data_IF_048829517180
#
_entry.id   IF_048829517180
#
_cell.length_a   1.000
_cell.length_b   1.000
_cell.length_c   1.000
_cell.angle_alpha   90.00
_cell.angle_beta   90.00
_cell.angle_gamma   90.00
#
_symmetry.space_group_name_H-M   'P 1'
#
loop_
_entity.id
_entity.type
_entity.pdbx_description
1 polymer ?
#
# COMPACT_ATOMS: atom_id res chain seq x y z
N UNK A 1 24.03 -9.76 1.65
CA UNK A 1 22.88 -8.91 2.30
C UNK A 1 21.22 -8.98 1.64
N UNK A 2 21.33 -9.02 0.50
CA UNK A 2 19.63 -9.62 -0.36
C UNK A 2 19.05 -10.82 0.57
N UNK A 3 20.13 -11.91 0.33
CA UNK A 3 19.35 -13.22 0.69
C UNK A 3 19.42 -13.18 2.45
N UNK A 4 19.70 -12.62 3.20
CA UNK A 4 19.13 -12.14 4.93
C UNK A 4 18.27 -11.03 5.20
N UNK A 5 17.50 -10.58 4.14
CA UNK A 5 16.23 -9.97 4.24
C UNK A 5 15.30 -10.94 3.34
N UNK A 6 15.29 -11.29 2.11
CA UNK A 6 14.12 -12.52 2.02
C UNK A 6 14.47 -13.56 3.01
N UNK A 7 14.94 -14.12 3.67
CA UNK A 7 14.92 -14.90 4.70
C UNK A 7 14.16 -14.50 5.86
N UNK A 8 14.18 -13.30 6.61
CA UNK A 8 13.59 -12.24 7.22
C UNK A 8 11.95 -12.08 6.94
N UNK A 9 11.74 -11.88 5.64
CA UNK A 9 10.68 -11.69 4.73
C UNK A 9 9.65 -12.92 4.64
N UNK A 10 10.88 -13.75 4.75
CA UNK A 10 9.70 -15.58 4.28
C UNK A 10 9.34 -15.37 6.07
N UNK A 11 10.19 -15.41 7.06
CA UNK A 11 9.57 -15.56 8.46
C UNK A 11 8.94 -14.70 8.64
N UNK A 12 8.86 -13.39 8.59
CA UNK A 12 7.51 -12.36 8.74
C UNK A 12 6.58 -12.69 7.76
N UNK A 13 6.14 -13.14 6.90
CA UNK A 13 4.88 -13.75 6.59
C UNK A 13 4.90 -14.92 6.84
N UNK A 14 5.14 -15.98 7.28
CA UNK A 14 4.55 -16.97 8.23
C UNK A 14 4.06 -17.08 9.42
N UNK A 15 4.70 -15.89 10.44
CA UNK A 15 4.53 -15.47 11.49
C UNK A 15 2.87 -14.35 11.60
N UNK A 16 2.92 -14.13 9.97
CA UNK A 16 1.54 -13.29 10.00
C UNK A 16 0.61 -14.05 9.47
N UNK A 17 0.88 -15.08 8.96
CA UNK A 17 0.07 -16.25 8.89
C UNK A 17 -0.52 -16.75 10.00
N UNK A 18 0.08 -17.09 10.66
CA UNK A 18 0.01 -18.10 12.27
C UNK A 18 -0.75 -17.03 12.98
N UNK A 19 -0.64 -15.74 13.26
CA UNK A 19 -1.22 -14.93 14.19
C UNK A 19 -2.31 -14.18 13.26
N UNK A 20 -2.09 -14.26 12.28
CA UNK A 20 -3.98 -14.39 11.55
C UNK A 20 -4.81 -15.54 11.63
N UNK A 21 -4.27 -16.54 11.81
CA UNK A 21 -5.12 -17.65 12.14
C UNK A 21 -5.55 -17.73 14.10
N UNK A 22 -4.62 -17.28 14.30
CA UNK A 22 -4.58 -17.64 16.06
C UNK A 22 -5.60 -16.23 16.24
N UNK A 23 -5.82 -14.83 15.95
CA UNK A 23 -6.78 -13.55 15.93
C UNK A 23 -8.04 -14.77 15.18
N UNK A 24 -8.11 -15.08 13.94
CA UNK A 24 -9.36 -15.31 13.78
C UNK A 24 -10.03 -16.34 14.25
N UNK A 25 -9.35 -17.22 14.93
CA UNK A 25 -9.79 -18.56 16.06
C UNK A 25 -10.66 -17.47 17.34
N UNK A 26 -9.42 -16.50 17.74
CA UNK A 26 -10.09 -15.89 19.22
C UNK A 26 -11.47 -15.08 18.32
N UNK A 27 -11.48 -14.77 17.26
CA UNK A 27 -12.62 -13.63 16.75
C UNK A 27 -13.42 -14.79 16.89
N UNK A 28 -13.69 -15.96 16.37
CA UNK A 28 -15.10 -16.91 16.31
C UNK A 28 -15.03 -17.01 17.46
N UNK A 29 -14.35 -16.93 18.63
CA UNK A 29 -14.68 -17.71 20.16
C UNK A 29 -15.35 -16.93 20.71
N UNK A 30 -15.10 -14.88 20.63
CA UNK A 30 -16.05 -14.01 21.09
C UNK A 30 -16.70 -14.27 19.99
N UNK A 31 -17.31 -14.28 19.07
CA UNK A 31 -18.93 -14.18 18.50
C UNK A 31 -19.73 -15.49 19.12
N UNK A 32 -19.27 -16.19 19.53
CA UNK A 32 -19.85 -18.20 19.87
C UNK A 32 -20.07 -17.44 20.99
N UNK A 33 -19.21 -17.13 22.01
CA UNK A 33 -19.73 -16.51 23.21
C UNK A 33 -20.55 -15.21 23.39
N UNK A 34 -20.28 -14.29 23.00
CA UNK A 34 -21.21 -13.29 22.93
C UNK A 34 -22.48 -13.28 22.07
N UNK A 35 -22.38 -13.83 20.63
CA UNK A 35 -23.87 -14.12 20.06
C UNK A 35 -24.34 -15.20 19.66
N UNK A 36 -23.71 -16.20 20.37
CA UNK A 36 -24.22 -17.54 20.09
C UNK A 36 -23.30 -18.44 18.51
N UNK A 37 -23.51 -19.69 18.39
CA UNK A 37 -23.52 -20.50 17.49
C UNK A 37 -23.52 -20.08 15.65
N UNK A 38 -24.60 -19.74 15.62
CA UNK A 38 -24.77 -18.76 14.00
C UNK A 38 -24.08 -17.79 14.14
N UNK A 39 -23.52 -16.93 14.62
CA UNK A 39 -22.45 -15.45 14.59
C UNK A 39 -21.01 -16.19 14.73
N UNK A 40 -20.65 -16.92 15.21
CA UNK A 40 -19.18 -18.01 15.29
C UNK A 40 -19.51 -18.42 13.69
N UNK A 41 -20.20 -19.18 12.96
CA UNK A 41 -20.63 -19.63 11.66
C UNK A 41 -20.17 -18.49 10.75
N UNK A 42 -20.89 -17.29 10.75
CA UNK A 42 -20.75 -16.56 10.23
C UNK A 42 -19.03 -15.76 9.97
N UNK A 43 -18.91 -15.64 11.03
CA UNK A 43 -17.17 -15.57 11.23
C UNK A 43 -16.25 -15.84 10.55
N UNK A 44 -16.50 -17.56 10.44
CA UNK A 44 -15.76 -18.57 10.57
C UNK A 44 -15.55 -18.33 9.00
N UNK A 45 -16.36 -17.84 8.10
CA UNK A 45 -16.58 -17.64 6.94
C UNK A 45 -16.27 -16.29 6.18
N UNK A 46 -16.24 -15.73 6.89
CA UNK A 46 -15.68 -14.43 6.37
C UNK A 46 -14.63 -13.60 8.06
N UNK A 47 -13.35 -14.11 7.58
CA UNK A 47 -12.50 -13.46 8.60
C UNK A 47 -12.09 -11.94 8.59
N UNK A 48 -11.81 -11.68 7.63
CA UNK A 48 -11.65 -9.89 7.46
C UNK A 48 -13.07 -8.95 8.62
N UNK A 49 -13.82 -9.08 8.00
CA UNK A 49 -15.39 -8.83 8.24
C UNK A 49 -15.59 -8.89 9.56
N UNK A 50 -15.43 -10.04 10.29
CA UNK A 50 -15.82 -10.54 11.54
C UNK A 50 -14.75 -9.95 12.55
N UNK A 51 -13.24 -9.80 12.06
CA UNK A 51 -12.51 -9.49 12.68
C UNK A 51 -12.50 -7.89 13.00
N UNK A 52 -13.12 -7.31 11.96
CA UNK A 52 -13.27 -5.47 11.70
C UNK A 52 -14.48 -5.55 12.56
N UNK A 53 -15.82 -6.36 12.77
CA UNK A 53 -16.92 -5.72 13.79
C UNK A 53 -17.04 -6.52 14.73
N UNK A 54 -15.93 -7.50 15.58
CA UNK A 54 -15.89 -7.80 17.05
C UNK A 54 -14.66 -6.96 16.97
N UNK A 55 -14.08 -6.91 16.80
CA UNK A 55 -12.95 -5.86 17.18
C UNK A 55 -13.75 -4.28 17.25
N UNK A 56 -14.53 -4.09 16.54
CA UNK A 56 -14.99 -2.56 16.87
C UNK A 56 -16.12 -2.80 18.71
N UNK A 57 -16.78 -4.25 18.71
CA UNK A 57 -17.79 -4.60 19.60
C UNK A 57 -16.86 -4.74 20.77
N UNK A 58 -15.56 -5.09 20.69
CA UNK A 58 -14.90 -5.40 22.11
C UNK A 58 -14.49 -3.83 22.47
N UNK A 59 -13.96 -2.77 21.29
CA UNK A 59 -13.23 -1.68 21.72
C UNK A 59 -14.28 -1.09 22.03
N UNK A 60 -15.21 -0.98 21.92
CA UNK A 60 -16.76 0.06 22.76
C UNK A 60 -16.70 -0.76 24.38
N UNK A 61 -16.16 -2.12 24.33
CA UNK A 61 -16.74 -2.48 25.79
C UNK A 61 -15.40 -1.84 26.37
N UNK A 62 -13.87 -2.24 26.42
CA UNK A 62 -12.66 -2.74 26.82
C UNK A 62 -11.37 -1.06 26.45
N UNK A 63 -12.11 -0.67 25.24
CA UNK A 63 -10.56 0.10 24.65
C UNK A 63 -9.61 -0.60 24.13
N UNK A 64 -8.53 0.22 24.49
CA UNK A 64 -7.21 -0.28 24.16
C UNK A 64 -6.71 -1.31 24.82
N UNK A 65 -7.46 -1.59 26.58
CA UNK A 65 -7.20 -2.27 27.07
C UNK A 65 -7.34 -3.56 26.88
N UNK A 66 -8.41 -4.07 26.00
CA UNK A 66 -8.51 -5.72 25.18
C UNK A 66 -7.43 -5.89 24.94
N UNK A 67 -7.16 -6.94 25.00
CA UNK A 67 -6.00 -8.18 24.43
C UNK A 67 -6.86 -8.03 23.30
N UNK A 68 -7.51 -8.73 22.83
CA UNK A 68 -8.01 -8.69 21.44
C UNK A 68 -7.87 -7.74 20.42
N UNK A 69 -8.02 -6.20 20.98
CA UNK A 69 -7.45 -4.99 20.36
C UNK A 69 -5.88 -5.13 20.29
N UNK A 70 -5.37 -5.08 21.26
CA UNK A 70 -4.07 -5.31 21.29
C UNK A 70 -3.25 -6.14 19.88
N UNK A 71 -3.82 -6.96 19.91
CA UNK A 71 -3.39 -8.25 19.02
C UNK A 71 -3.55 -8.20 17.58
N UNK A 72 -5.14 -7.21 17.20
CA UNK A 72 -5.58 -6.99 15.89
C UNK A 72 -4.55 -5.70 15.51
N UNK A 73 -3.88 -4.66 16.30
CA UNK A 73 -2.53 -3.47 16.22
C UNK A 73 -1.64 -4.66 16.12
N UNK A 74 -1.26 -5.28 16.22
CA UNK A 74 0.34 -5.95 16.15
C UNK A 74 0.31 -6.75 14.35
N UNK A 75 -1.08 -7.51 14.57
CA UNK A 75 -1.69 -8.05 13.33
C UNK A 75 -1.36 -7.22 12.21
N UNK A 76 -1.71 -6.11 12.06
CA UNK A 76 -2.01 -4.96 11.53
C UNK A 76 -0.58 -3.86 11.08
N UNK A 77 0.25 -3.49 11.92
CA UNK A 77 1.34 -3.15 11.73
C UNK A 77 2.25 -4.32 10.93
N UNK A 78 2.06 -5.13 11.41
CA UNK A 78 2.98 -7.16 11.14
C UNK A 78 3.02 -6.77 9.43
N UNK A 79 1.28 -6.74 8.79
CA UNK A 79 1.17 -6.98 7.66
C UNK A 79 1.33 -5.34 6.83
N UNK A 80 1.33 -4.25 7.90
CA UNK A 80 1.75 -3.13 6.93
C UNK A 80 3.67 -3.40 6.84
N UNK A 81 4.30 -3.87 7.72
CA UNK A 81 5.70 -3.95 7.69
C UNK A 81 5.73 -4.57 6.57
N UNK A 82 5.50 -5.77 6.31
CA UNK A 82 5.67 -7.05 5.15
C UNK A 82 5.28 -5.89 3.73
N UNK A 83 4.64 -4.92 3.60
CA UNK A 83 4.83 -4.64 2.19
C UNK A 83 6.07 -3.31 2.34
N UNK A 84 6.72 -3.06 3.08
CA UNK A 84 7.58 -2.19 3.27
C UNK A 84 8.84 -3.00 3.07
N UNK A 85 8.84 -4.24 3.73
CA UNK A 85 10.31 -5.52 3.45
C UNK A 85 10.17 -5.70 2.10
N UNK A 86 8.85 -5.93 1.77
CA UNK A 86 8.72 -6.60 0.15
C UNK A 86 9.53 -5.42 -0.55
N UNK A 87 9.20 -3.70 -0.49
CA UNK A 87 9.48 -2.81 -1.55
C UNK A 87 10.86 -2.83 -1.24
N UNK A 88 11.82 -2.48 -0.10
CA UNK A 88 13.04 -3.25 0.57
C UNK A 88 13.84 -4.01 -0.49
N UNK A 89 13.24 -5.51 -0.65
CA UNK A 89 13.79 -6.67 -1.41
C UNK A 89 13.80 -5.97 -2.87
N UNK A 90 12.31 -5.57 -3.19
CA UNK A 90 11.93 -5.02 -4.52
C UNK A 90 13.18 -4.05 -5.22
N UNK A 91 13.31 -2.88 -4.60
CA UNK A 91 14.72 -1.70 -4.69
C UNK A 91 16.12 -2.63 -4.76
N UNK A 92 16.44 -3.07 -3.66
CA UNK A 92 17.62 -3.31 -3.54
C UNK A 92 18.16 -5.07 -4.64
N UNK A 93 16.95 -5.68 -5.46
CA UNK A 93 16.92 -6.80 -6.25
C UNK A 93 17.73 -6.00 -7.57
N UNK A 94 17.69 -4.51 -7.62
CA UNK A 94 18.22 -4.44 -9.12
C UNK A 94 19.40 -4.98 -9.36
N UNK A 95 19.65 -5.88 -9.84
CA UNK A 95 20.79 -6.52 -10.56
C UNK A 95 22.04 -5.12 -11.07
N UNK A 96 23.40 -4.83 -11.36
CA UNK A 96 23.70 -4.18 -11.65
C UNK A 96 23.53 -3.95 -13.15
N UNK A 97 23.21 -2.84 -13.56
CA UNK A 97 22.66 -2.29 -14.61
C UNK A 97 23.93 -2.70 -16.11
N UNK A 98 23.76 -3.67 -16.48
CA UNK A 98 24.76 -4.43 -17.49
C UNK A 98 24.97 -2.91 -18.11
N UNK A 99 25.67 -2.76 -18.25
CA UNK A 99 26.49 -1.88 -19.11
C UNK A 99 26.39 -2.12 -20.49
N UNK A 100 26.20 -1.80 -21.72
CA UNK A 100 26.27 -2.07 -22.72
C UNK A 100 27.87 -1.89 -23.64
N UNK A 101 27.95 -2.53 -24.07
CA UNK A 101 29.47 -2.80 -24.56
C UNK A 101 29.77 -1.91 -25.03
N UNK A 102 29.20 -0.47 -24.96
CA UNK A 102 30.07 0.50 -25.15
C UNK A 102 29.90 1.56 -24.08
N UNK A 103 29.60 1.15 -22.87
CA UNK A 103 29.94 1.83 -21.66
C UNK A 103 28.59 2.99 -21.36
N UNK A 104 27.93 3.00 -22.13
CA UNK A 104 26.83 4.09 -21.54
C UNK A 104 25.37 3.25 -20.83
N UNK A 105 24.79 3.67 -19.62
CA UNK A 105 23.70 3.14 -19.03
C UNK A 105 22.54 3.16 -20.27
N UNK A 106 21.66 2.03 -20.81
CA UNK A 106 20.67 2.05 -21.18
C UNK A 106 19.35 2.74 -20.56
N UNK A 107 19.06 4.07 -20.91
CA UNK A 107 18.36 5.04 -20.54
C UNK A 107 16.87 4.51 -21.14
N UNK A 108 15.93 4.25 -20.69
CA UNK A 108 14.24 3.86 -20.66
C UNK A 108 13.43 4.99 -21.40
N UNK A 109 12.84 4.65 -22.05
CA UNK A 109 11.98 6.12 -22.96
C UNK A 109 11.85 7.74 -21.97
N UNK A 110 11.68 8.44 -22.14
CA UNK A 110 11.98 9.40 -21.71
C UNK A 110 10.24 9.31 -20.98
N UNK A 111 9.69 10.05 -20.17
CA UNK A 111 8.75 10.16 -19.07
C UNK A 111 8.08 11.41 -20.38
N UNK A 112 6.90 10.68 -20.81
CA UNK A 112 6.07 11.87 -22.35
C UNK A 112 4.70 11.09 -22.30
N UNK A 113 3.95 12.52 -22.45
CA UNK A 113 2.39 11.94 -23.03
C UNK A 113 1.46 11.88 -21.61
N UNK A 114 0.87 10.60 -21.96
CA UNK A 114 -0.45 10.40 -20.96
C UNK A 114 0.51 10.04 -19.19
N UNK A 115 1.96 9.98 -19.56
CA UNK A 115 2.92 9.38 -18.05
C UNK A 115 3.26 10.48 -17.77
N UNK A 116 2.55 12.21 -18.11
CA UNK A 116 2.98 13.47 -17.40
C UNK A 116 2.04 13.07 -16.29
N UNK A 117 0.74 13.04 -16.95
CA UNK A 117 -0.64 12.97 -15.74
C UNK A 117 -0.13 12.24 -14.44
N UNK A 118 0.22 11.11 -14.58
CA UNK A 118 0.55 10.01 -13.27
C UNK A 118 1.67 10.74 -12.58
N UNK A 119 3.08 11.10 -13.37
CA UNK A 119 3.63 11.59 -12.61
C UNK A 119 3.65 12.94 -11.63
N UNK A 120 2.52 14.58 -12.20
CA UNK A 120 1.63 15.02 -11.76
C UNK A 120 0.78 14.72 -10.41
N UNK A 121 -0.07 13.90 -10.75
CA UNK A 121 -0.70 12.67 -9.79
C UNK A 121 0.18 11.85 -8.37
N UNK A 122 1.21 11.77 -8.81
CA UNK A 122 2.13 11.06 -7.58
C UNK A 122 3.08 12.62 -6.62
N UNK A 123 3.60 13.50 -7.67
CA UNK A 123 3.81 14.75 -7.05
C UNK A 123 3.09 15.03 -6.15
N UNK A 124 1.44 15.43 -6.57
CA UNK A 124 0.48 16.17 -5.93
C UNK A 124 -0.22 15.04 -4.59
N UNK A 125 0.02 13.78 -4.55
CA UNK A 125 -0.07 12.88 -3.91
C UNK A 125 0.87 12.75 -2.30
N UNK A 126 2.19 12.99 -2.68
CA UNK A 126 2.93 13.38 -1.87
C UNK A 126 3.10 14.49 -1.27
N UNK A 127 2.68 15.93 -1.88
CA UNK A 127 2.48 17.61 -1.36
C UNK A 127 1.37 17.15 -0.46
N UNK A 128 0.01 16.57 -0.94
CA UNK A 128 -1.06 16.43 -0.07
C UNK A 128 -0.64 15.98 1.33
N UNK A 129 -0.09 14.45 1.31
CA UNK A 129 -0.03 13.99 2.14
C UNK A 129 1.42 15.08 3.34
N UNK A 130 2.12 15.59 2.81
CA UNK A 130 2.85 16.36 3.94
C UNK A 130 1.99 17.32 4.38
N UNK A 131 0.96 18.30 3.39
CA UNK A 131 0.56 18.95 4.15
C UNK A 131 -0.64 18.58 5.22
N UNK A 132 -0.94 16.92 5.00
CA UNK A 132 -1.92 16.51 5.83
C UNK A 132 -1.09 16.39 7.14
N UNK A 133 0.03 15.73 6.98
CA UNK A 133 0.89 15.75 8.65
C UNK A 133 1.46 17.02 9.19
N UNK A 134 1.51 18.08 8.12
CA UNK A 134 1.32 19.35 9.23
C UNK A 134 0.23 19.38 9.81
N UNK A 135 -0.96 19.49 9.24
CA UNK A 135 -2.04 19.95 9.79
C UNK A 135 -2.39 19.18 11.15
N UNK A 136 -2.03 17.98 10.86
CA UNK A 136 -1.91 17.03 12.50
C UNK A 136 -0.99 17.45 13.71
N UNK A 137 0.15 17.46 13.20
CA UNK A 137 1.38 18.41 13.89
C UNK A 137 0.55 19.38 14.53
N UNK A 138 0.02 20.11 13.78
CA UNK A 138 -0.30 21.58 14.40
C UNK A 138 -2.25 21.51 15.25
N UNK A 139 -2.70 20.45 14.73
CA UNK A 139 -3.97 19.92 15.74
C UNK A 139 -3.58 19.11 17.16
N UNK A 140 -2.56 18.70 17.02
CA UNK A 140 -1.92 17.94 18.11
C UNK A 140 -1.09 18.85 19.02
N UNK A 141 -0.58 19.82 18.47
CA UNK A 141 0.17 20.93 19.57
C UNK A 141 -1.10 21.73 20.25
N UNK A 142 -1.89 22.07 19.23
CA UNK A 142 -2.96 23.03 19.68
C UNK A 142 -4.25 21.76 20.63
N UNK A 143 -3.74 21.01 20.77
CA UNK A 143 -5.11 19.93 21.88
C UNK A 143 -4.61 20.46 23.47
N UNK A 144 -5.47 21.05 24.13
CA UNK A 144 -5.94 21.39 25.28
C UNK A 144 -5.83 19.61 26.15
N UNK A 145 -5.10 19.01 26.90
CA UNK A 145 -5.12 18.07 27.76
C UNK A 145 -6.50 18.09 28.72
N UNK A 146 -6.73 19.36 29.09
CA UNK A 146 -7.60 19.84 30.01
C UNK A 146 -9.11 19.68 29.35
N UNK A 147 -9.41 19.32 28.32
CA UNK A 147 -10.68 19.22 27.36
C UNK A 147 -11.06 17.37 27.46
N UNK A 148 -9.90 16.45 28.03
CA UNK A 148 -10.02 15.26 27.86
C UNK A 148 -10.48 14.99 29.33
N UNK A 149 -10.40 15.84 30.56
CA UNK A 149 -10.62 15.65 31.59
C UNK A 149 -11.98 15.81 31.82
N UNK A 150 -12.57 17.43 31.41
CA UNK A 150 -13.76 17.63 31.73
C UNK A 150 -15.15 17.34 30.92
N UNK A 151 -14.79 16.24 29.95
CA UNK A 151 -15.53 15.07 29.10
C UNK A 151 -15.40 13.62 29.67
N UNK A 152 -16.38 13.15 29.82
CA UNK A 152 -16.52 12.25 30.51
C UNK A 152 -15.55 11.24 29.70
N UNK A 153 -14.53 10.33 30.82
CA UNK A 153 -13.19 10.08 30.23
C UNK A 153 -13.55 8.47 28.83
N UNK A 154 -14.54 8.27 28.98
CA UNK A 154 -14.45 7.08 27.90
C UNK A 154 -14.72 7.61 26.55
N UNK A 155 -15.90 8.37 26.17
CA UNK A 155 -16.44 8.71 24.71
C UNK A 155 -15.33 9.42 24.60
N UNK A 156 -14.51 10.40 25.22
CA UNK A 156 -13.96 11.59 25.17
C UNK A 156 -12.25 10.89 24.08
N UNK A 157 -12.18 10.12 24.97
CA UNK A 157 -10.73 9.01 24.62
C UNK A 157 -10.97 8.38 23.30
N UNK A 158 -11.94 8.00 23.27
CA UNK A 158 -12.45 7.03 22.00
C UNK A 158 -12.59 7.90 20.75
N UNK A 159 -13.42 9.07 20.89
CA UNK A 159 -13.66 9.82 19.77
C UNK A 159 -12.39 10.59 19.24
N UNK A 160 -11.42 10.89 20.40
CA UNK A 160 -10.14 11.75 20.42
C UNK A 160 -9.15 10.23 19.69
N UNK A 161 -9.28 9.31 20.06
CA UNK A 161 -8.40 8.31 19.03
C UNK A 161 -8.79 7.69 17.58
N UNK A 162 -10.20 7.82 17.37
CA UNK A 162 -11.03 7.26 16.01
C UNK A 162 -10.25 8.31 14.86
N UNK A 163 -11.01 9.38 15.86
CA UNK A 163 -11.18 10.95 14.63
C UNK A 163 -9.51 11.37 14.19
N UNK A 164 -8.61 11.58 15.57
CA UNK A 164 -7.28 12.04 15.28
C UNK A 164 -6.10 11.03 15.23
N UNK A 165 -6.00 10.24 15.89
CA UNK A 165 -5.33 9.39 15.74
C UNK A 165 -5.15 8.07 14.91
N UNK A 166 -6.19 7.81 14.38
CA UNK A 166 -6.16 6.53 12.80
C UNK A 166 -6.41 6.68 11.86
N UNK A 167 -6.90 8.59 11.64
CA UNK A 167 -6.41 9.13 10.21
C UNK A 167 -5.27 9.61 10.19
N UNK A 168 -4.33 9.97 11.70
CA UNK A 168 -3.14 10.02 11.05
C UNK A 168 -2.21 8.97 10.89
N UNK A 169 -2.82 7.91 11.14
CA UNK A 169 -1.75 6.91 10.92
C UNK A 169 -1.89 6.30 9.65
N UNK A 170 -3.37 6.37 9.10
CA UNK A 170 -3.07 6.43 7.36
C UNK A 170 -2.54 7.31 6.55
N UNK A 171 -2.86 8.66 7.16
CA UNK A 171 -1.61 10.00 6.09
C UNK A 171 -0.38 9.41 6.24
N UNK A 172 -0.05 8.91 7.31
CA UNK A 172 1.64 8.49 7.36
C UNK A 172 1.73 7.32 6.45
N UNK A 173 0.83 6.32 6.08
CA UNK A 173 0.94 5.13 5.91
C UNK A 173 0.99 5.67 3.89
N UNK A 174 0.09 6.08 4.25
CA UNK A 174 -0.29 6.77 2.38
C UNK A 174 0.89 7.29 2.04
N UNK A 175 1.18 8.78 3.00
CA UNK A 175 2.20 9.44 2.52
C UNK A 175 3.88 8.71 1.96
N UNK A 176 4.43 7.77 2.73
CA UNK A 176 4.76 6.82 2.68
C UNK A 176 4.51 5.90 1.42
N UNK A 177 3.86 5.68 1.00
CA UNK A 177 3.64 4.77 0.15
C UNK A 177 3.68 5.73 -1.24
N UNK A 178 2.90 6.96 -1.21
CA UNK A 178 3.20 7.66 -2.25
C UNK A 178 4.21 8.22 -2.77
N UNK A 179 5.51 8.76 -1.46
CA UNK A 179 6.88 8.65 -1.82
C UNK A 179 7.66 8.19 -2.45
N UNK A 180 6.87 6.56 -1.69
CA UNK A 180 7.60 5.54 -2.38
C UNK A 180 7.49 5.25 -4.18
N UNK A 181 6.01 5.39 -4.60
CA UNK A 181 5.79 5.70 -5.82
C UNK A 181 6.35 6.60 -6.61
N UNK A 182 6.40 7.96 -6.16
CA UNK A 182 7.36 8.97 -6.55
C UNK A 182 9.12 8.82 -6.68
N UNK A 183 9.45 7.86 -6.14
CA UNK A 183 10.59 7.13 -6.53
C UNK A 183 10.81 6.18 -7.35
N UNK A 184 10.02 5.12 -7.59
CA UNK A 184 9.95 4.16 -8.23
C UNK A 184 9.70 4.81 -9.79
N UNK A 185 9.16 6.00 -9.68
CA UNK A 185 8.29 6.71 -11.14
C UNK A 185 9.24 7.76 -11.56
N UNK A 186 10.07 8.33 -11.23
CA UNK A 186 11.05 9.05 -11.75
C UNK A 186 12.35 8.05 -11.87
N UNK A 187 12.78 7.22 -10.99
CA UNK A 187 13.70 6.30 -11.37
C UNK A 187 13.64 5.69 -12.37
N UNK A 188 12.53 5.37 -12.77
CA UNK A 188 11.95 4.63 -14.16
C UNK A 188 12.05 3.21 -13.98
N UNK A 189 12.10 2.45 -12.34
CA UNK A 189 11.60 1.49 -11.94
C UNK A 189 11.26 0.69 -12.77
N UNK A 190 11.15 -0.49 -12.80
CA UNK A 190 10.03 -1.39 -13.95
C UNK A 190 9.58 -2.18 -13.00
N UNK A 191 9.40 -2.17 -11.79
CA UNK A 191 8.55 -2.56 -10.48
C UNK A 191 6.99 -1.59 -10.35
N UNK A 192 7.52 -0.54 -10.97
CA UNK A 192 6.74 1.02 -10.82
C UNK A 192 5.17 0.26 -11.09
N UNK A 193 4.83 -0.08 -12.15
CA UNK A 193 3.64 -0.10 -13.03
C UNK A 193 2.69 -1.14 -11.79
N UNK A 194 3.43 -1.88 -11.14
CA UNK A 194 2.92 -3.32 -10.63
C UNK A 194 2.65 -2.65 -9.14
N UNK A 195 3.38 -1.67 -8.66
CA UNK A 195 3.57 -1.50 -6.63
C UNK A 195 2.55 -0.59 -7.61
N UNK A 196 2.34 0.83 -8.52
CA UNK A 196 1.39 1.58 -8.59
C UNK A 196 -0.24 0.96 -8.46
N UNK A 197 -0.24 -0.24 -8.95
CA UNK A 197 -1.73 -1.16 -8.94
C UNK A 197 -1.89 -1.68 -7.52
N UNK A 198 -1.09 -1.96 -7.09
CA UNK A 198 -0.68 -2.68 -5.72
C UNK A 198 -1.53 -1.71 -4.27
N UNK A 199 -0.40 -0.31 -4.80
CA UNK A 199 -0.60 0.55 -3.43
C UNK A 199 -2.07 1.24 -3.74
N UNK A 200 -2.33 1.69 -5.07
CA UNK A 200 -3.53 2.26 -5.18
C UNK A 200 -4.74 1.34 -4.42
N UNK A 201 -4.52 -0.27 -4.44
CA UNK A 201 -5.57 -0.68 -4.44
C UNK A 201 -5.38 -0.53 -2.93
N UNK A 202 -4.26 -0.85 -2.22
CA UNK A 202 -3.93 -0.48 -0.75
C UNK A 202 -4.78 0.30 -0.41
N UNK A 203 -4.44 1.51 -0.92
CA UNK A 203 -4.94 2.90 -0.46
C UNK A 203 -6.44 2.90 -0.08
N UNK A 204 -7.04 2.43 -1.42
CA UNK A 204 -8.69 2.78 -1.47
C UNK A 204 -8.92 1.70 -0.41
N UNK A 205 -8.33 0.37 -0.05
CA UNK A 205 -8.93 -0.12 0.84
C UNK A 205 -9.22 0.64 2.25
N UNK A 206 -7.56 1.41 2.48
CA UNK A 206 -7.70 2.07 3.78
C UNK A 206 -8.71 3.14 4.09
N UNK A 207 -8.97 3.79 2.84
CA UNK A 207 -9.85 5.12 2.66
C UNK A 207 -11.37 3.93 2.95
N UNK A 208 -11.92 3.19 2.61
CA UNK A 208 -12.78 2.59 2.83
C UNK A 208 -12.64 2.19 4.26
N UNK A 209 -12.21 1.68 4.87
CA UNK A 209 -11.56 1.35 6.45
C UNK A 209 -11.88 2.65 7.12
N UNK A 210 -11.72 3.60 6.60
CA UNK A 210 -11.52 4.89 7.30
C UNK A 210 -12.94 5.70 7.38
N UNK A 211 -13.50 5.84 6.04
CA UNK A 211 -14.92 5.92 6.42
C UNK A 211 -15.94 4.90 6.56
N UNK A 212 -15.80 4.17 6.86
CA UNK A 212 -16.32 2.44 7.45
C UNK A 212 -16.67 2.78 8.89
N UNK A 213 -15.43 3.48 9.42
CA UNK A 213 -14.92 3.34 11.04
C UNK A 213 -15.82 5.24 11.35
N UNK A 214 -15.87 5.97 10.48
CA UNK A 214 -16.62 7.13 10.69
C UNK A 214 -18.03 6.99 10.70
N UNK A 215 -18.46 6.48 9.64
CA UNK A 215 -19.67 5.60 9.89
C UNK A 215 -20.31 5.28 11.61
N UNK A 216 -19.28 4.46 11.88
CA UNK A 216 -19.55 3.40 13.15
C UNK A 216 -19.59 4.66 14.13
N UNK A 217 -18.98 6.16 14.06
CA UNK A 217 -19.16 7.30 14.89
C UNK A 217 -19.79 7.96 15.14
N UNK A 218 -21.11 7.26 13.85
CA UNK A 218 -22.53 8.01 14.10
C UNK A 218 -22.68 9.24 12.73
N UNK A 219 -21.48 9.37 12.26
CA UNK A 219 -21.66 10.54 11.41
C UNK A 219 -21.71 10.27 9.71
N UNK A 220 -22.87 10.80 9.19
CA UNK A 220 -23.40 10.93 7.89
C UNK A 220 -22.09 10.90 7.00
N UNK A 221 -21.75 9.72 5.97
CA UNK A 221 -20.41 9.80 4.88
C UNK A 221 -21.00 9.69 3.81
N UNK A 222 -20.46 10.15 2.66
CA UNK A 222 -20.50 9.96 0.98
C UNK A 222 -19.47 8.91 1.14
N UNK A 223 -19.26 7.58 0.37
CA UNK A 223 -18.36 7.49 -0.14
C UNK A 223 -17.51 7.87 -1.98
N UNK A 224 -18.21 9.15 -1.76
CA UNK A 224 -17.42 9.62 -2.89
C UNK A 224 -16.01 9.90 -3.46
N UNK A 225 -15.18 9.72 -2.27
CA UNK A 225 -14.08 10.13 -2.08
C UNK A 225 -13.29 8.73 -2.80
N UNK A 226 -13.07 7.73 -1.83
CA UNK A 226 -13.73 5.84 -2.27
C UNK A 226 -13.81 5.45 -3.32
N UNK A 227 -14.79 5.92 -4.56
CA UNK A 227 -15.40 5.58 -5.47
C UNK A 227 -14.51 6.29 -6.79
N UNK A 228 -14.14 7.36 -6.46
CA UNK A 228 -13.54 8.49 -7.00
C UNK A 228 -12.17 7.42 -7.10
N UNK A 229 -11.62 7.13 -6.23
CA UNK A 229 -10.17 6.67 -6.44
C UNK A 229 -9.91 5.37 -6.78
N UNK A 230 -11.38 4.74 -6.54
CA UNK A 230 -11.15 3.20 -7.62
C UNK A 230 -11.62 3.68 -8.96
N UNK A 231 -12.14 4.36 -9.51
CA UNK A 231 -12.05 5.08 -10.96
C UNK A 231 -11.25 5.07 -11.41
N UNK A 232 -10.19 5.54 -10.41
CA UNK A 232 -8.83 6.64 -10.82
C UNK A 232 -8.23 4.82 -11.48
N UNK A 233 -8.62 4.59 -10.08
CA UNK A 233 -7.45 2.79 -9.76
C UNK A 233 -7.11 2.16 -11.63
N UNK A 234 -8.86 1.78 -11.58
CA UNK A 234 -9.14 1.04 -12.59
C UNK A 234 -8.79 1.97 -14.30
N UNK A 235 -8.61 2.88 -14.39
CA UNK A 235 -8.64 3.84 -15.68
C UNK A 235 -6.95 3.94 -15.28
N UNK A 236 -6.12 4.29 -14.81
CA UNK A 236 -4.77 3.96 -14.45
C UNK A 236 -3.96 2.66 -14.69
N UNK A 237 -4.80 1.73 -13.90
CA UNK A 237 -4.12 0.51 -13.87
C UNK A 237 -4.38 -0.09 -15.29
N UNK A 238 -5.24 -0.04 -15.99
CA UNK A 238 -5.23 -0.89 -17.37
C UNK A 238 -4.69 0.11 -18.13
N UNK A 239 -4.08 1.13 -17.78
CA UNK A 239 -2.96 2.12 -19.08
C UNK A 239 -2.08 1.77 -18.66
N UNK A 240 -1.46 1.54 -17.35
CA UNK A 240 -0.25 0.45 -17.09
C UNK A 240 0.20 -0.45 -17.53
N UNK A 241 -0.79 -1.43 -17.45
CA UNK A 241 -0.65 -3.11 -17.90
C UNK A 241 -0.24 -2.86 -19.60
N UNK A 242 -1.28 -1.98 -20.08
CA UNK A 242 -1.75 -2.38 -21.36
C UNK A 242 -0.54 -1.40 -22.42
N UNK A 243 -0.28 -0.37 -21.70
CA UNK A 243 0.13 0.77 -22.43
C UNK A 243 1.61 0.48 -22.92
N UNK A 244 2.24 0.54 -24.33
CA UNK A 244 3.56 0.18 -25.06
C UNK A 244 4.12 1.04 -24.44
N UNK A 245 4.13 1.93 -24.53
CA UNK A 245 5.09 3.15 -23.87
C UNK A 245 4.83 3.41 -22.45
N UNK A 246 4.09 2.86 -21.69
CA UNK A 246 4.96 2.53 -20.02
C UNK A 246 5.68 1.25 -20.09
N UNK A 247 5.80 0.19 -20.89
CA UNK A 247 6.40 -0.88 -21.10
C UNK A 247 8.06 -0.64 -21.69
N UNK A 248 7.70 0.88 -22.98
CA UNK A 248 9.29 0.68 -23.30
C UNK A 248 10.09 1.62 -21.91
N UNK A 249 9.08 2.80 -21.30
CA UNK A 249 9.75 3.41 -20.16
C UNK A 249 10.37 2.53 -19.10
N UNK A 250 9.33 1.49 -18.90
CA UNK A 250 9.94 1.27 -16.87
C UNK A 250 10.00 -0.24 -17.15
N UNK A 251 9.61 -1.05 -18.37
CA UNK A 251 10.01 -2.47 -18.10
C UNK A 251 10.69 -3.24 -19.41
N UNK A 252 10.82 -2.18 -20.55
CA UNK A 252 11.60 -3.23 -21.58
C UNK A 252 12.73 -2.26 -21.50
N UNK A 253 13.23 -1.78 -20.54
CA UNK A 253 14.84 -1.33 -20.40
C UNK A 253 15.82 -2.19 -20.67
N UNK A 254 15.71 -3.35 -21.19
CA UNK A 254 16.98 -4.24 -20.93
C UNK A 254 16.72 -5.20 -22.27
N UNK A 255 17.40 -4.90 -23.21
CA UNK A 255 17.81 -5.89 -24.51
C UNK A 255 16.62 -5.00 -25.85
N UNK A 256 16.69 -4.74 -26.83
CA UNK A 256 16.94 -5.55 -28.49
C UNK A 256 18.52 -6.88 -28.02
N UNK A 257 17.77 -8.22 -28.24
CA UNK A 257 18.26 -9.37 -28.17
C UNK A 257 19.41 -8.98 -29.29
N UNK A 258 20.87 -8.20 -29.48
CA UNK A 258 21.29 -8.77 -30.43
C UNK A 258 21.63 -10.06 -30.85
N UNK A 259 20.95 -10.24 -31.59
CA UNK A 259 21.42 -11.92 -32.46
C UNK A 259 22.46 -11.79 -32.71
N UNK A 260 23.57 -12.89 -31.88
CA UNK A 260 25.06 -12.76 -32.69
C UNK A 260 25.37 -12.65 -34.23
N UNK A 261 25.09 -11.63 -34.89
CA UNK A 261 25.50 -11.69 -36.38
C UNK A 261 26.73 -12.77 -36.59
N UNK A 262 26.63 -14.27 -37.16
CA UNK A 262 28.07 -14.68 -37.54
C UNK A 262 28.57 -13.24 -38.51
N UNK A 263 29.80 -14.00 -38.99
CA UNK A 263 30.51 -12.98 -40.03
C UNK A 263 29.64 -13.26 -41.12
N UNK A 264 29.14 -14.56 -41.72
CA UNK A 264 28.66 -15.17 -42.81
C UNK A 264 26.93 -13.92 -43.31
N UNK A 265 26.30 -14.23 -41.74
CA UNK A 265 25.04 -13.54 -41.88
C UNK A 265 25.40 -11.50 -42.30
N UNK A 266 26.44 -11.21 -41.45
CA UNK A 266 26.72 -9.89 -42.01
C UNK A 266 27.08 -9.36 -43.03
N UNK A 267 27.71 -10.42 -43.62
CA UNK A 267 28.68 -10.12 -45.52
C UNK A 267 27.05 -10.32 -45.79
N UNK A 268 26.26 -11.53 -45.61
CA UNK A 268 24.84 -11.19 -46.37
C UNK A 268 23.95 -9.96 -46.50
N UNK A 269 23.79 -9.50 -45.51
CA UNK A 269 23.48 -8.37 -44.82
C UNK A 269 23.75 -7.48 -45.84
N UNK A 270 25.18 -6.72 -45.73
CA UNK A 270 25.73 -6.39 -46.61
C UNK A 270 25.47 -6.24 -48.05
N UNK A 271 25.74 -7.70 -48.41
CA UNK A 271 25.06 -7.56 -49.94
C UNK A 271 23.55 -7.05 -50.61
N UNK A 272 23.32 -7.55 -49.19
CA UNK A 272 21.34 -7.04 -50.07
C UNK A 272 21.17 -5.35 -49.92
N UNK A 273 21.74 -4.55 -48.71
CA UNK A 273 22.20 -3.71 -48.95
C UNK A 273 22.97 -2.71 -50.16
N UNK A 274 23.76 -3.22 -50.81
CA UNK A 274 24.06 -2.45 -51.65
C UNK A 274 23.42 -2.66 -53.20
N UNK A 275 22.56 -3.19 -53.01
CA UNK A 275 21.81 -3.41 -54.42
C UNK A 275 20.47 -2.35 -54.28
#
# INVERSE_FOLDING_TARGET
MIKLFTGVYSVSVFLIWALGIGIHLWTIYIAYHVSGLFWAIISFFFPVLSQIYWGYKAWKIDGFDSAYIQWLIILTVLWVSRFVFALIIATSSDEPKKLEENGKPINGRPINGWLILIGIKIVASVSYGLVLLFRYVEAVSNFDPQWIKSNLYIDAVNITYVQTFLPLTAVIILFIMNSFLAYLFFTKNKEFPKAFIYLNITAVVITMFLEFITILSGELIYFSDTITDFIWLIIWGIYLMRSQRVKETFVNTKRKKYVKITEEEYVLIKQNLSQ
#
